data_IF_305176187127
#
_entry.id   IF_305176187127
#
_cell.length_a   1.000
_cell.length_b   1.000
_cell.length_c   1.000
_cell.angle_alpha   90.00
_cell.angle_beta   90.00
_cell.angle_gamma   90.00
#
_symmetry.space_group_name_H-M   'P 1'
#
loop_
_entity.id
_entity.type
_entity.pdbx_description
1 polymer ?
#
# COMPACT_ATOMS: atom_id res chain seq x y z
N UNK A 1 12.72 -9.03 -1.76
CA UNK A 1 11.13 -8.19 -2.24
C UNK A 1 10.93 -6.71 -1.41
N UNK A 2 10.97 -5.67 -1.49
CA UNK A 2 10.75 -4.97 -1.07
C UNK A 2 9.20 -4.29 -0.36
N UNK A 3 9.35 -4.80 1.00
CA UNK A 3 8.26 -4.96 1.66
C UNK A 3 7.64 -3.88 1.73
N UNK A 4 6.27 -3.32 1.09
CA UNK A 4 5.54 -2.43 1.66
C UNK A 4 5.55 -1.61 3.08
N UNK A 5 6.06 -0.20 3.04
CA UNK A 5 6.07 -0.25 4.55
C UNK A 5 4.88 1.11 4.67
N UNK A 6 5.49 1.41 6.12
CA UNK A 6 4.37 2.80 6.48
C UNK A 6 4.99 3.83 5.84
N UNK A 7 5.65 4.13 5.32
CA UNK A 7 6.61 5.12 4.66
C UNK A 7 6.28 5.18 2.61
N UNK A 8 5.40 3.84 2.61
CA UNK A 8 5.24 3.86 1.24
C UNK A 8 3.79 4.58 0.96
N UNK A 9 2.99 4.81 1.82
CA UNK A 9 1.59 5.35 1.91
C UNK A 9 1.67 7.00 1.13
N UNK A 10 2.87 7.62 1.91
CA UNK A 10 3.16 9.00 0.54
C UNK A 10 3.21 8.75 -0.59
N UNK A 11 3.15 7.53 -1.54
CA UNK A 11 3.19 7.15 -2.52
C UNK A 11 1.25 7.18 -3.09
N UNK A 12 0.95 6.94 -2.51
CA UNK A 12 -0.71 7.28 -2.26
C UNK A 12 -1.60 8.69 -2.42
N UNK A 13 -0.73 9.67 -1.33
CA UNK A 13 -1.02 11.08 -1.10
C UNK A 13 -0.83 11.76 -2.36
N UNK A 14 0.05 11.23 -3.83
CA UNK A 14 0.19 11.61 -4.60
C UNK A 14 -0.31 11.29 -5.84
N UNK A 15 -0.92 12.23 -6.84
CA UNK A 15 -1.49 12.02 -8.07
C UNK A 15 -1.06 10.65 -8.50
N UNK A 16 -1.31 9.10 -8.69
CA UNK A 16 -0.69 8.27 -9.48
C UNK A 16 -0.52 8.53 -10.83
N UNK A 17 0.45 8.46 -11.50
CA UNK A 17 0.45 8.83 -12.57
C UNK A 17 0.29 7.77 -13.38
N UNK A 18 -0.66 6.49 -13.43
CA UNK A 18 -0.64 5.78 -14.22
C UNK A 18 -1.82 4.69 -13.44
N UNK A 19 -3.14 4.20 -13.26
CA UNK A 19 -4.20 3.14 -12.87
C UNK A 19 -3.20 2.00 -12.81
N UNK A 20 -2.45 1.64 -13.90
CA UNK A 20 -1.23 0.18 -13.60
C UNK A 20 -0.31 0.39 -11.88
N UNK A 21 0.23 1.60 -12.61
CA UNK A 21 1.18 2.19 -11.20
C UNK A 21 0.52 1.56 -9.80
N UNK A 22 -0.88 2.56 -9.50
CA UNK A 22 -1.77 2.49 -8.42
C UNK A 22 -2.24 0.83 -8.03
N UNK A 23 -2.17 -0.04 -9.25
CA UNK A 23 -2.32 -1.71 -9.51
C UNK A 23 -0.95 -2.46 -8.62
N UNK A 24 0.10 -2.23 -9.16
CA UNK A 24 1.00 -2.87 -9.08
C UNK A 24 1.29 -2.27 -7.31
N UNK A 25 1.30 -0.83 -7.03
CA UNK A 25 1.54 -0.40 -5.66
C UNK A 25 0.48 -1.06 -4.41
N UNK A 26 -1.00 -1.24 -4.74
CA UNK A 26 -1.58 -1.73 -3.99
C UNK A 26 -1.44 -3.53 -3.84
N UNK A 27 -1.27 -4.11 -4.82
CA UNK A 27 -1.05 -5.59 -5.26
C UNK A 27 0.63 -5.98 -3.86
N UNK A 28 1.79 -4.94 -3.56
CA UNK A 28 2.49 -4.86 -3.29
C UNK A 28 2.37 -5.09 -1.52
N UNK A 29 1.49 -3.64 -1.30
CA UNK A 29 0.59 -3.38 0.27
C UNK A 29 -0.06 -4.94 0.68
N UNK A 30 -0.80 -5.31 -0.71
CA UNK A 30 -1.00 -6.23 0.33
C UNK A 30 -0.73 -7.34 0.78
N UNK A 31 0.02 -8.00 -0.67
CA UNK A 31 1.50 -8.71 -0.42
C UNK A 31 1.89 -8.66 0.92
N UNK A 32 2.56 -7.76 1.31
CA UNK A 32 3.12 -7.41 2.78
C UNK A 32 2.57 -7.10 4.21
N UNK A 33 0.97 -7.53 3.78
CA UNK A 33 0.35 -7.37 5.08
C UNK A 33 0.23 -8.61 5.62
N UNK A 34 -0.89 -8.69 7.01
CA UNK A 34 -0.67 -10.36 7.72
C UNK A 34 -2.74 -10.07 7.95
N UNK A 35 -2.79 -8.66 7.87
CA UNK A 35 -4.36 -8.92 7.42
C UNK A 35 -5.13 -7.54 7.05
N UNK A 36 -4.32 -7.41 5.31
CA UNK A 36 -5.21 -6.16 4.70
C UNK A 36 -6.00 -6.55 3.78
N UNK A 37 -7.33 -5.69 4.00
CA UNK A 37 -8.38 -5.87 2.68
C UNK A 37 -8.03 -4.87 1.68
N UNK A 38 -8.47 -4.74 0.66
CA UNK A 38 -8.65 -3.38 -0.20
C UNK A 38 -10.18 -3.32 -1.10
N UNK A 39 -10.58 -2.61 -0.99
CA UNK A 39 -11.99 -2.49 -1.74
C UNK A 39 -12.05 -1.18 -2.44
N UNK A 40 -12.55 -1.52 -3.46
CA UNK A 40 -13.08 -0.11 -4.34
C UNK A 40 -14.43 0.17 -3.95
N UNK A 41 -14.60 1.40 -3.30
CA UNK A 41 -16.15 1.98 -2.68
C UNK A 41 -16.52 2.44 -3.84
N UNK A 42 -15.88 3.66 -4.26
CA UNK A 42 -16.78 4.30 -5.44
C UNK A 42 -15.61 4.53 -6.93
N UNK A 43 -16.26 4.52 -7.90
CA UNK A 43 -15.67 4.79 -9.10
C UNK A 43 -16.73 5.60 -9.85
N UNK A 44 -16.22 7.05 -10.14
CA UNK A 44 -16.69 7.70 -10.97
C UNK A 44 -16.36 8.07 -12.48
N UNK A 45 -17.75 7.06 -13.42
CA UNK A 45 -16.91 7.20 -14.68
C UNK A 45 -17.16 8.69 -15.47
N UNK A 46 -17.24 9.09 -14.55
CA UNK A 46 -17.25 11.08 -15.54
C UNK A 46 -15.90 11.72 -15.65
N UNK A 47 -15.22 11.61 -14.47
CA UNK A 47 -13.87 12.10 -14.04
C UNK A 47 -12.81 11.35 -14.01
N UNK A 48 -13.45 9.52 -14.02
CA UNK A 48 -12.34 8.76 -13.62
C UNK A 48 -11.34 8.81 -12.36
N UNK A 49 -12.50 8.94 -11.39
CA UNK A 49 -12.06 9.54 -9.90
C UNK A 49 -12.13 8.10 -9.14
N UNK A 50 -11.50 7.21 -8.79
CA UNK A 50 -11.83 6.00 -7.73
C UNK A 50 -11.06 6.46 -6.11
N UNK A 51 -12.02 5.85 -5.47
CA UNK A 51 -11.99 5.70 -4.05
C UNK A 51 -11.83 4.40 -3.88
N UNK A 52 -10.49 4.27 -3.33
CA UNK A 52 -10.32 2.81 -2.50
C UNK A 52 -10.01 3.30 -0.66
N UNK A 53 -10.20 2.11 -0.35
CA UNK A 53 -10.35 2.02 1.05
C UNK A 53 -9.31 0.72 1.44
N UNK A 54 -8.34 0.63 2.04
CA UNK A 54 -7.42 0.47 2.77
C UNK A 54 -7.71 -0.16 4.19
N UNK A 55 -8.16 -1.39 4.31
CA UNK A 55 -8.38 -1.37 5.81
C UNK A 55 -7.63 -3.01 6.17
N UNK A 56 -6.39 -2.90 7.45
CA UNK A 56 -5.93 -3.68 7.75
C UNK A 56 -4.57 -3.50 8.72
N UNK A 57 -3.67 -5.02 9.28
CA UNK A 57 -2.79 -4.64 9.69
C UNK A 57 -1.53 -4.59 8.83
N UNK A 58 -0.38 -3.43 8.75
CA UNK A 58 0.63 -3.41 7.78
C UNK A 58 1.48 -4.09 9.25
N UNK A 59 2.90 -4.96 9.07
CA UNK A 59 4.18 -5.53 9.71
C UNK A 59 5.08 -3.79 9.91
N UNK A 60 4.97 -3.14 10.84
CA UNK A 60 6.03 -2.49 10.50
C UNK A 60 7.21 -2.23 10.24
N UNK A 61 7.58 -3.83 10.26
CA UNK A 61 8.58 -4.05 9.73
C UNK A 61 10.15 -3.45 11.02
N UNK A 62 9.98 -4.58 11.79
CA UNK A 62 11.01 -4.12 12.99
C UNK A 62 12.68 -4.04 12.46
N UNK A 63 12.88 -3.02 11.94
CA UNK A 63 14.10 -2.61 11.28
C UNK A 63 15.45 -2.54 12.46
N UNK A 64 14.70 -2.14 13.52
CA UNK A 64 15.96 -2.52 14.65
C UNK A 64 16.12 -3.84 15.71
N UNK A 65 15.79 -4.25 14.95
CA UNK A 65 17.12 -5.97 14.90
C UNK A 65 18.01 -5.44 14.89
N UNK A 66 19.07 -5.05 15.65
CA UNK A 66 20.57 -4.67 15.56
C UNK A 66 20.87 -5.73 15.19
N UNK A 67 21.95 -6.56 13.96
CA UNK A 67 22.38 -7.64 14.27
C UNK A 67 23.40 -7.35 15.42
N UNK A 68 23.37 -7.84 16.46
CA UNK A 68 24.16 -7.75 17.20
C UNK A 68 24.22 -9.06 18.37
N UNK A 69 24.10 -10.18 16.97
CA UNK A 69 25.17 -11.38 17.84
C UNK A 69 26.19 -11.10 17.76
N UNK A 70 27.09 -11.19 18.68
CA UNK A 70 28.69 -11.07 19.01
C UNK A 70 28.93 -12.72 18.16
#
# INVERSE_FOLDING_TARGET
MNRFGFYDFKWFEKTPTSPQALKCKITDLIFSSWNARCRVENINPETGEYRIVLQGTIDWGNWNTTDSTK
#
